data_IF_087211235183
#
_entry.id   IF_087211235183
#
_cell.length_a   1.000
_cell.length_b   1.000
_cell.length_c   1.000
_cell.angle_alpha   90.00
_cell.angle_beta   90.00
_cell.angle_gamma   90.00
#
_symmetry.space_group_name_H-M   'P 1'
#
loop_
_entity.id
_entity.type
_entity.pdbx_description
1 polymer ?
#
# COMPACT_ATOMS: atom_id res chain seq x y z
N UNK A 1 -2.47 -52.25 3.29
CA UNK A 1 -0.98 -52.23 3.52
C UNK A 1 -1.08 -50.51 3.76
N UNK A 2 -1.30 -50.32 5.21
CA UNK A 2 -0.65 -49.37 5.64
C UNK A 2 0.54 -48.21 6.09
N UNK A 3 0.72 -47.13 5.39
CA UNK A 3 1.77 -46.06 5.80
C UNK A 3 1.14 -45.11 4.83
N UNK A 4 0.83 -43.70 5.01
CA UNK A 4 0.84 -43.16 6.85
C UNK A 4 0.18 -41.72 6.46
N UNK A 5 -0.46 -41.73 7.73
CA UNK A 5 -0.59 -40.18 7.95
C UNK A 5 0.64 -39.74 8.51
N UNK A 6 0.94 -38.95 7.31
CA UNK A 6 2.14 -38.06 7.11
C UNK A 6 1.09 -36.57 7.06
N UNK A 7 -0.40 -36.72 8.06
CA UNK A 7 -0.50 -35.19 8.02
C UNK A 7 0.07 -34.05 7.59
N UNK A 8 0.30 -33.17 7.08
CA UNK A 8 1.29 -32.09 7.06
C UNK A 8 1.20 -31.26 8.62
N UNK A 9 2.64 -30.70 9.09
CA UNK A 9 2.70 -30.54 10.37
C UNK A 9 2.03 -28.89 10.13
N UNK A 10 1.97 -28.30 10.89
CA UNK A 10 1.83 -27.16 11.06
C UNK A 10 3.20 -26.60 11.49
N UNK A 11 3.24 -25.23 11.19
CA UNK A 11 4.53 -24.51 11.60
C UNK A 11 4.48 -23.48 12.85
N UNK A 12 4.65 -23.26 14.59
CA UNK A 12 3.81 -22.86 15.15
C UNK A 12 4.63 -21.50 14.96
N UNK A 13 5.80 -21.48 14.23
CA UNK A 13 6.16 -19.66 14.34
C UNK A 13 5.68 -18.74 13.28
N UNK A 14 5.02 -19.61 12.36
CA UNK A 14 4.27 -18.67 11.32
C UNK A 14 3.17 -18.49 11.74
N UNK A 15 2.40 -19.12 12.66
CA UNK A 15 1.03 -18.98 13.40
C UNK A 15 1.36 -17.77 14.23
N UNK A 16 2.23 -17.68 14.83
CA UNK A 16 2.95 -16.92 15.82
C UNK A 16 2.40 -15.57 15.17
N UNK A 17 3.28 -15.39 13.92
CA UNK A 17 3.27 -14.46 13.50
C UNK A 17 2.61 -13.75 12.66
N UNK A 18 1.44 -14.57 12.56
CA UNK A 18 -0.06 -14.11 11.88
C UNK A 18 -0.88 -13.79 12.96
N UNK A 19 -0.98 -14.40 14.15
CA UNK A 19 -1.63 -13.78 15.87
C UNK A 19 -0.69 -12.49 16.17
N UNK A 20 0.54 -12.55 16.00
CA UNK A 20 1.40 -11.15 16.74
C UNK A 20 0.73 -9.86 15.44
N UNK A 21 0.10 -10.31 13.87
CA UNK A 21 -0.23 -9.41 13.01
C UNK A 21 -1.56 -8.87 13.60
N UNK A 22 -2.25 -9.42 14.00
CA UNK A 22 -3.94 -9.04 14.09
C UNK A 22 -3.81 -8.61 15.97
N UNK A 23 -2.91 -9.06 16.73
CA UNK A 23 -2.45 -8.35 18.00
C UNK A 23 -2.36 -6.72 17.63
N UNK A 24 -0.88 -6.31 17.20
CA UNK A 24 -0.65 -5.10 16.86
C UNK A 24 -1.70 -4.12 15.83
N UNK A 25 -2.16 -5.06 14.76
CA UNK A 25 -3.51 -4.00 14.19
C UNK A 25 -4.38 -3.90 15.27
N UNK A 26 -5.08 -4.61 15.87
CA UNK A 26 -6.04 -4.55 17.20
C UNK A 26 -5.80 -2.99 17.88
N UNK A 27 -4.41 -3.34 18.60
CA UNK A 27 -3.66 -2.33 19.54
C UNK A 27 -3.74 -1.25 18.41
N UNK A 28 -3.52 -1.34 17.62
CA UNK A 28 -2.68 0.27 16.76
C UNK A 28 -4.16 0.92 16.24
N UNK A 29 -5.77 -0.10 15.92
CA UNK A 29 -6.91 0.47 15.62
C UNK A 29 -7.62 0.97 17.04
N UNK A 30 -7.19 0.50 18.02
CA UNK A 30 -7.59 1.06 19.50
C UNK A 30 -7.35 2.25 19.84
N UNK A 31 -6.01 2.27 19.42
CA UNK A 31 -5.36 4.03 19.85
C UNK A 31 -6.08 4.74 19.17
N UNK A 32 -6.11 4.60 17.42
CA UNK A 32 -6.54 5.45 16.55
C UNK A 32 -7.54 5.66 16.61
N UNK A 33 -8.90 4.49 17.22
CA UNK A 33 -10.42 5.07 17.48
C UNK A 33 -10.04 6.11 19.21
N UNK A 34 -9.43 5.72 20.08
CA UNK A 34 -9.67 6.34 21.12
C UNK A 34 -9.32 8.46 20.76
N UNK A 35 -7.65 7.84 19.73
CA UNK A 35 -7.30 9.86 19.69
C UNK A 35 -8.48 10.16 18.91
N UNK A 36 -9.07 9.58 17.65
CA UNK A 36 -9.84 10.36 17.03
C UNK A 36 -11.47 10.79 17.72
N UNK A 37 -11.36 9.53 18.66
CA UNK A 37 -12.73 9.57 19.11
C UNK A 37 -12.81 11.00 20.15
N UNK A 38 -11.59 11.33 20.61
CA UNK A 38 -11.83 12.30 21.86
C UNK A 38 -12.35 11.87 23.35
N UNK A 39 -12.47 10.45 23.19
CA UNK A 39 -13.00 10.10 24.11
C UNK A 39 -12.49 9.88 25.91
N UNK A 40 -11.01 9.72 25.51
CA UNK A 40 -9.90 9.70 26.30
C UNK A 40 -9.28 10.66 26.49
N UNK A 41 -9.37 11.96 27.36
CA UNK A 41 -8.52 12.87 27.08
C UNK A 41 -7.84 13.01 28.35
N UNK A 42 -7.81 11.68 29.44
CA UNK A 42 -6.28 11.34 30.27
C UNK A 42 -5.32 10.62 29.18
N UNK A 43 -5.70 10.25 27.81
CA UNK A 43 -4.82 9.51 27.22
C UNK A 43 -4.13 10.60 26.04
N UNK A 44 -5.14 11.11 25.31
CA UNK A 44 -4.95 12.29 24.57
C UNK A 44 -5.82 13.44 24.82
N UNK A 45 -4.44 14.50 24.56
CA UNK A 45 -5.65 15.46 24.41
C UNK A 45 -6.24 16.24 23.75
N UNK A 46 -5.77 16.52 22.30
CA UNK A 46 -6.75 17.10 21.55
C UNK A 46 -6.95 15.90 20.18
N UNK A 47 -8.09 15.32 19.64
CA UNK A 47 -8.22 14.95 17.94
C UNK A 47 -7.21 15.39 17.28
N UNK A 48 -6.35 14.44 16.31
CA UNK A 48 -5.60 14.80 15.07
C UNK A 48 -6.62 15.46 14.32
N UNK A 49 -8.23 15.52 14.27
CA UNK A 49 -8.09 16.61 13.39
C UNK A 49 -8.02 18.06 14.15
N UNK A 50 -8.69 18.29 15.84
CA UNK A 50 -8.38 19.54 16.13
C UNK A 50 -7.15 19.96 16.33
N UNK A 51 -5.72 19.21 16.21
CA UNK A 51 -4.38 19.11 15.68
C UNK A 51 -4.13 19.92 14.39
N UNK A 52 -5.03 19.28 13.50
CA UNK A 52 -4.38 19.59 11.99
C UNK A 52 -5.67 20.88 11.73
N UNK A 53 -6.42 21.11 12.51
CA UNK A 53 -7.31 22.86 12.41
C UNK A 53 -6.86 23.74 13.11
N UNK A 54 -5.91 23.30 14.19
CA UNK A 54 -5.23 24.35 14.96
C UNK A 54 -4.13 24.57 14.16
N UNK A 55 -2.93 23.91 13.18
CA UNK A 55 -2.40 24.17 12.67
C UNK A 55 -2.53 24.00 11.13
N UNK A 56 -3.20 25.04 10.99
CA UNK A 56 -3.57 25.45 9.52
C UNK A 56 -2.77 25.23 8.69
N UNK A 57 -2.83 24.46 7.13
CA UNK A 57 -2.31 25.04 5.97
C UNK A 57 -2.88 25.26 4.85
N UNK A 58 -2.70 25.43 3.11
CA UNK A 58 -3.16 25.30 2.07
C UNK A 58 -3.43 23.74 1.49
N UNK A 59 -2.52 22.84 2.37
CA UNK A 59 -2.94 21.71 1.94
C UNK A 59 -3.77 20.40 2.24
N UNK A 60 -3.76 21.02 4.06
CA UNK A 60 -4.56 20.10 4.82
C UNK A 60 -6.20 20.16 4.29
N UNK A 61 -6.40 18.36 3.62
CA UNK A 61 -7.51 18.43 3.06
C UNK A 61 -8.81 18.13 3.81
N UNK A 62 -10.24 18.30 3.14
CA UNK A 62 -11.44 18.71 4.00
C UNK A 62 -11.50 17.48 4.74
N UNK A 63 -12.88 17.33 6.04
CA UNK A 63 -12.62 16.42 6.95
C UNK A 63 -13.08 15.37 6.49
N UNK A 64 -14.19 14.96 4.88
CA UNK A 64 -14.34 13.54 4.27
C UNK A 64 -13.39 13.15 4.52
N UNK A 65 -12.20 13.70 3.85
CA UNK A 65 -11.17 13.14 3.46
C UNK A 65 -10.52 11.62 4.57
N UNK A 66 -10.54 12.15 5.35
CA UNK A 66 -10.17 11.22 6.64
C UNK A 66 -10.70 9.75 6.69
N UNK A 67 -11.89 9.96 5.99
CA UNK A 67 -12.45 8.39 5.82
C UNK A 67 -11.82 7.66 5.34
N UNK A 68 -10.75 8.22 4.44
CA UNK A 68 -9.76 6.93 4.06
C UNK A 68 -9.20 6.03 4.93
N UNK A 69 -9.19 6.58 6.50
CA UNK A 69 -8.80 5.64 7.29
C UNK A 69 -9.39 4.13 7.65
N UNK A 70 -11.01 4.48 7.23
CA UNK A 70 -11.89 3.59 7.32
C UNK A 70 -11.30 2.41 6.64
N UNK A 71 -11.17 2.85 5.08
CA UNK A 71 -10.72 2.11 4.17
C UNK A 71 -9.75 1.37 4.30
N UNK A 72 -8.81 1.95 4.99
CA UNK A 72 -7.24 1.55 5.25
C UNK A 72 -7.85 0.56 5.86
N UNK A 73 -8.16 0.60 7.38
CA UNK A 73 -8.42 -0.37 8.38
C UNK A 73 -9.51 -1.67 8.08
N UNK A 74 -10.21 -1.35 6.67
CA UNK A 74 -10.87 -2.73 6.29
C UNK A 74 -10.27 -3.29 5.39
N UNK A 75 -9.22 -2.61 4.54
CA UNK A 75 -8.22 -3.63 3.73
C UNK A 75 -6.87 -4.47 4.89
N UNK A 76 -6.92 -3.80 5.76
CA UNK A 76 -5.78 -4.61 6.86
C UNK A 76 -6.71 -5.77 7.52
N UNK A 77 -8.38 -5.59 7.85
CA UNK A 77 -8.66 -6.49 8.36
C UNK A 77 -8.68 -7.59 7.05
N UNK A 78 -8.86 -7.09 5.82
CA UNK A 78 -8.94 -8.15 4.39
C UNK A 78 -7.88 -9.15 4.50
N UNK A 79 -6.63 -8.30 4.13
CA UNK A 79 -5.28 -9.12 4.13
C UNK A 79 -5.27 -9.81 5.40
N UNK A 80 -5.18 -9.58 6.99
CA UNK A 80 -5.20 -10.58 7.53
C UNK A 80 -6.27 -11.51 7.68
N UNK A 81 -7.74 -11.47 7.59
CA UNK A 81 -8.30 -12.51 7.16
C UNK A 81 -8.07 -13.70 6.27
N UNK A 82 -7.42 -12.99 5.12
CA UNK A 82 -6.99 -13.62 4.03
C UNK A 82 -5.61 -14.75 4.14
N UNK A 83 -4.59 -14.21 5.28
CA UNK A 83 -3.66 -14.62 5.79
C UNK A 83 -4.05 -16.16 6.80
N UNK A 84 -5.22 -15.78 7.66
CA UNK A 84 -4.99 -16.71 8.40
C UNK A 84 -5.65 -17.65 7.94
N UNK A 85 -7.33 -17.32 6.84
CA UNK A 85 -7.69 -18.69 6.15
C UNK A 85 -6.86 -19.39 5.73
N UNK A 86 -4.95 -19.22 5.11
CA UNK A 86 -4.55 -20.09 4.83
C UNK A 86 -3.55 -20.49 5.80
N UNK A 87 -3.84 -20.38 6.76
CA UNK A 87 -3.45 -21.77 7.62
C UNK A 87 -4.50 -23.11 7.93
N UNK A 88 -5.97 -22.71 7.26
CA UNK A 88 -6.83 -23.85 7.70
C UNK A 88 -6.92 -24.19 6.22
N UNK A 89 -6.16 -23.86 4.86
CA UNK A 89 -6.52 -24.47 3.61
C UNK A 89 -4.85 -25.44 3.32
N UNK A 90 -5.69 -26.42 2.76
CA UNK A 90 -3.94 -27.37 2.28
C UNK A 90 -4.43 -27.61 0.60
N UNK A 91 -3.19 -27.95 -0.19
CA UNK A 91 -2.86 -28.44 -1.15
C UNK A 91 -2.03 -29.58 -1.23
N UNK A 92 -1.89 -30.57 -2.17
CA UNK A 92 -1.64 -31.61 -2.47
C UNK A 92 0.22 -31.52 -1.87
N UNK A 93 0.76 -30.25 -2.07
CA UNK A 93 2.12 -30.46 -1.41
C UNK A 93 2.13 -29.97 0.52
N UNK A 94 1.04 -29.35 0.59
CA UNK A 94 1.02 -28.56 2.15
C UNK A 94 -0.15 -27.92 2.64
N UNK A 95 0.06 -26.59 3.67
CA UNK A 95 -0.82 -25.78 4.08
C UNK A 95 -0.70 -24.39 2.90
N UNK A 96 -1.32 -23.89 2.93
CA UNK A 96 -1.58 -22.61 1.74
C UNK A 96 0.06 -21.95 2.38
N UNK A 97 -0.38 -21.38 3.82
CA UNK A 97 0.90 -20.16 4.39
C UNK A 97 1.91 -21.03 4.39
N UNK A 98 2.51 -22.24 4.46
CA UNK A 98 3.73 -23.19 4.23
C UNK A 98 4.14 -22.75 3.22
N UNK A 99 3.24 -23.54 1.75
CA UNK A 99 3.99 -23.96 0.53
C UNK A 99 3.88 -22.57 -0.48
N UNK A 100 2.73 -21.65 -0.19
CA UNK A 100 2.78 -20.75 -1.07
C UNK A 100 3.92 -19.63 -0.47
N UNK A 101 4.02 -19.44 0.84
CA UNK A 101 4.54 -18.12 2.05
C UNK A 101 4.91 -16.72 1.25
N UNK A 102 3.75 -16.42 1.15
CA UNK A 102 4.09 -14.87 0.22
C UNK A 102 4.40 -13.86 0.85
N UNK A 103 4.25 -14.29 2.79
CA UNK A 103 4.40 -12.99 3.37
C UNK A 103 5.57 -13.71 4.87
N UNK A 104 7.04 -13.13 4.20
CA UNK A 104 8.16 -14.22 4.68
C UNK A 104 8.18 -13.05 6.47
N UNK A 105 9.13 -13.38 7.15
CA UNK A 105 9.11 -13.68 8.46
C UNK A 105 9.63 -11.93 8.41
N UNK A 106 10.47 -11.03 7.40
CA UNK A 106 10.74 -9.56 7.64
C UNK A 106 9.31 -8.87 6.73
N UNK A 107 8.13 -9.65 6.38
CA UNK A 107 7.07 -8.72 6.46
C UNK A 107 6.45 -8.34 7.63
N UNK A 108 6.41 -9.65 8.46
CA UNK A 108 5.63 -9.17 9.94
C UNK A 108 6.29 -8.60 10.86
N UNK A 109 7.78 -8.55 10.97
CA UNK A 109 9.03 -7.54 11.47
C UNK A 109 8.43 -6.52 11.08
N UNK A 110 8.28 -6.22 9.77
CA UNK A 110 8.07 -4.63 9.19
C UNK A 110 6.67 -4.61 9.29
N UNK A 111 5.44 -4.79 9.62
CA UNK A 111 4.06 -4.89 10.05
C UNK A 111 3.98 -4.25 11.18
N UNK A 112 5.07 -5.14 12.61
CA UNK A 112 4.73 -4.61 13.92
C UNK A 112 5.58 -3.50 13.98
N UNK A 113 6.37 -2.96 13.48
CA UNK A 113 7.39 -1.87 13.61
C UNK A 113 6.44 -0.91 12.90
N UNK A 114 5.55 -0.69 11.98
CA UNK A 114 4.61 0.10 11.25
C UNK A 114 3.78 0.59 12.17
N UNK A 115 3.06 -0.54 12.89
CA UNK A 115 1.56 -0.11 13.93
C UNK A 115 2.36 0.54 14.96
N UNK A 116 4.06 0.05 15.74
CA UNK A 116 4.57 0.52 16.42
C UNK A 116 4.62 2.19 16.24
N UNK A 117 5.31 2.65 14.89
CA UNK A 117 5.40 4.07 14.59
C UNK A 117 4.08 4.65 14.22
N UNK A 118 3.21 3.92 13.85
CA UNK A 118 1.89 4.30 14.15
C UNK A 118 1.10 5.26 14.96
N UNK A 119 1.35 4.42 16.25
CA UNK A 119 0.86 4.66 17.80
C UNK A 119 1.94 5.91 18.08
N UNK A 120 3.17 5.51 18.06
CA UNK A 120 4.07 6.56 18.25
C UNK A 120 3.61 7.98 17.97
N UNK A 121 2.77 8.02 16.47
CA UNK A 121 2.76 9.72 15.58
C UNK A 121 1.49 9.71 16.16
N UNK A 122 0.57 9.61 16.77
CA UNK A 122 -0.11 9.26 17.44
C UNK A 122 0.08 10.20 18.94
N UNK A 123 0.88 10.02 19.28
CA UNK A 123 1.16 10.30 20.91
C UNK A 123 2.40 11.67 20.72
N UNK A 124 3.15 11.82 19.76
CA UNK A 124 3.70 12.70 19.46
C UNK A 124 3.22 14.09 18.76
N UNK A 125 2.35 13.92 17.95
CA UNK A 125 1.31 14.73 17.17
C UNK A 125 0.02 15.26 18.15
N UNK A 126 -0.32 14.23 19.20
CA UNK A 126 -0.95 14.97 20.70
C UNK A 126 -0.26 15.73 21.48
N UNK A 127 1.19 15.89 21.39
CA UNK A 127 1.75 16.58 22.16
C UNK A 127 2.67 17.65 21.33
N UNK A 128 1.81 17.77 20.49
CA UNK A 128 2.20 19.18 19.57
C UNK A 128 4.04 19.10 19.14
N UNK A 129 4.74 17.84 19.14
CA UNK A 129 5.67 17.74 18.64
C UNK A 129 6.13 17.69 17.25
N UNK A 130 5.84 19.12 16.90
CA UNK A 130 5.69 18.98 14.82
C UNK A 130 6.35 17.98 14.14
N UNK A 131 7.99 19.13 14.53
CA UNK A 131 9.19 18.45 13.62
C UNK A 131 9.27 17.19 14.12
N UNK A 132 8.94 16.35 14.95
CA UNK A 132 9.39 15.01 15.36
C UNK A 132 8.23 14.13 15.13
N UNK A 133 6.90 14.46 14.62
CA UNK A 133 5.61 14.18 14.00
C UNK A 133 6.29 13.89 12.97
N UNK A 134 6.55 14.64 12.03
CA UNK A 134 6.61 14.61 10.97
C UNK A 134 7.93 13.35 10.21
N UNK A 135 8.87 13.35 11.63
CA UNK A 135 9.82 12.40 11.04
C UNK A 135 9.11 11.07 11.49
N UNK A 136 8.35 11.04 12.75
CA UNK A 136 7.67 9.73 13.03
C UNK A 136 6.45 9.27 11.67
N UNK A 137 6.14 9.91 11.64
CA UNK A 137 5.19 9.37 10.50
C UNK A 137 5.72 9.25 8.97
N UNK A 138 6.96 9.94 8.95
CA UNK A 138 7.68 9.38 7.40
C UNK A 138 8.14 7.64 7.58
N UNK A 139 8.03 7.18 8.44
CA UNK A 139 8.30 6.27 9.16
C UNK A 139 7.39 5.11 8.80
N UNK A 140 6.45 5.62 8.81
CA UNK A 140 5.09 4.31 8.10
C UNK A 140 5.50 4.37 6.79
N UNK A 141 5.04 5.12 5.97
CA UNK A 141 5.09 4.54 4.47
C UNK A 141 7.07 3.72 4.00
N UNK A 142 7.63 3.85 4.80
CA UNK A 142 8.91 2.77 4.31
C UNK A 142 8.67 1.65 5.14
N UNK A 143 8.08 1.54 6.34
CA UNK A 143 7.93 0.35 6.91
C UNK A 143 6.48 -1.17 6.11
N UNK A 144 5.58 0.30 5.50
CA UNK A 144 4.84 -0.24 4.26
C UNK A 144 5.17 -0.66 3.00
N UNK A 145 6.77 -0.03 2.35
CA UNK A 145 7.18 -0.42 1.26
C UNK A 145 8.63 -1.38 1.70
N UNK A 146 8.74 -1.92 2.81
CA UNK A 146 9.56 -2.90 2.73
C UNK A 146 7.91 -4.54 3.09
N UNK A 147 6.82 -4.23 3.18
CA UNK A 147 5.88 -5.36 3.25
C UNK A 147 5.45 -5.56 2.04
N UNK A 148 5.16 -4.06 1.06
CA UNK A 148 5.10 -4.74 -0.55
C UNK A 148 6.22 -5.59 -1.08
N UNK A 149 7.89 -4.85 -0.88
CA UNK A 149 8.86 -5.82 -1.51
C UNK A 149 8.82 -6.72 -1.04
N UNK A 150 8.67 -7.37 -0.01
CA UNK A 150 8.70 -8.62 0.90
C UNK A 150 7.64 -9.57 -0.02
N UNK A 151 6.19 -9.07 -0.41
CA UNK A 151 5.19 -9.96 -0.67
C UNK A 151 5.46 -9.80 -2.27
N UNK A 152 5.84 -8.92 -2.80
CA UNK A 152 5.92 -9.07 -4.23
C UNK A 152 6.99 -9.90 -4.63
N UNK A 153 8.43 -10.14 -3.85
CA UNK A 153 9.12 -11.03 -4.40
C UNK A 153 9.14 -12.22 -3.99
N UNK A 154 8.22 -12.80 -3.24
CA UNK A 154 7.60 -13.82 -3.13
C UNK A 154 6.79 -14.22 -4.27
N UNK A 155 5.91 -13.78 -4.79
CA UNK A 155 5.04 -13.37 -5.30
C UNK A 155 5.72 -13.47 -7.08
N UNK A 156 6.29 -13.08 -6.71
CA UNK A 156 7.38 -12.92 -8.73
C UNK A 156 7.80 -14.63 -8.69
N UNK A 157 9.07 -14.28 -7.29
CA UNK A 157 9.46 -15.92 -7.48
C UNK A 157 8.84 -17.48 -7.57
N UNK A 158 7.26 -17.37 -7.23
CA UNK A 158 6.33 -18.39 -7.17
C UNK A 158 5.18 -18.37 -8.41
N UNK A 159 5.74 -17.01 -9.29
CA UNK A 159 4.26 -16.73 -9.92
C UNK A 159 3.90 -17.35 -10.73
N UNK A 160 4.53 -18.20 -11.31
CA UNK A 160 4.32 -19.62 -12.65
C UNK A 160 3.34 -20.69 -11.36
N UNK A 161 4.27 -21.23 -10.79
CA UNK A 161 3.47 -22.46 -9.45
C UNK A 161 2.29 -21.92 -8.84
N UNK A 162 2.22 -19.94 -8.49
CA UNK A 162 0.82 -19.86 -8.07
C UNK A 162 -0.10 -19.86 -9.33
N UNK A 163 0.00 -19.53 -10.28
CA UNK A 163 -0.88 -19.68 -11.44
C UNK A 163 -1.78 -20.59 -11.65
N UNK A 164 -0.78 -21.82 -11.49
CA UNK A 164 -1.14 -23.24 -11.90
C UNK A 164 -2.01 -23.30 -11.23
N UNK A 165 -1.33 -23.12 -9.74
CA UNK A 165 -1.96 -24.45 -8.45
C UNK A 165 -2.78 -23.37 -7.78
N UNK A 166 -2.95 -22.67 -7.42
CA UNK A 166 -3.01 -21.57 -6.31
C UNK A 166 -3.57 -20.01 -7.12
N UNK A 167 -4.33 -20.01 -8.19
CA UNK A 167 -4.72 -18.85 -8.49
C UNK A 167 -5.34 -18.02 -8.16
N UNK A 168 -6.47 -18.11 -7.73
CA UNK A 168 -7.29 -17.60 -6.54
C UNK A 168 -6.29 -16.57 -5.51
N UNK A 169 -5.39 -17.33 -5.02
CA UNK A 169 -4.89 -16.42 -3.96
C UNK A 169 -3.71 -15.74 -4.40
N UNK A 170 -3.21 -15.83 -5.69
CA UNK A 170 -2.54 -14.97 -6.27
C UNK A 170 -3.34 -13.57 -6.38
N UNK A 171 -4.77 -13.89 -6.91
CA UNK A 171 -5.30 -12.77 -7.08
C UNK A 171 -5.77 -11.80 -5.75
N UNK A 172 -6.17 -12.81 -4.24
CA UNK A 172 -6.54 -12.35 -3.21
C UNK A 172 -5.43 -11.83 -2.80
N UNK A 173 -4.08 -11.88 -2.73
CA UNK A 173 -2.95 -11.25 -2.73
C UNK A 173 -2.11 -10.07 -3.20
N UNK A 174 -3.07 -10.02 -4.54
CA UNK A 174 -3.11 -8.76 -5.29
C UNK A 174 -3.76 -7.75 -5.26
N UNK A 175 -5.38 -8.28 -4.40
CA UNK A 175 -6.21 -7.26 -4.19
C UNK A 175 -6.28 -6.81 -3.00
N UNK A 176 -5.72 -7.56 -1.87
CA UNK A 176 -5.81 -7.40 -0.45
C UNK A 176 -4.64 -7.07 0.39
N UNK A 177 -3.28 -7.74 -0.08
CA UNK A 177 -2.34 -7.65 0.24
C UNK A 177 -1.69 -6.56 -0.10
N UNK A 178 -1.23 -6.74 -1.41
CA UNK A 178 -0.90 -5.61 -2.64
C UNK A 178 -1.50 -4.14 -2.54
N UNK A 179 -2.58 -4.13 -2.76
CA UNK A 179 -3.46 -2.98 -2.91
C UNK A 179 -3.76 -2.26 -1.92
N UNK A 180 -4.18 -3.15 -0.37
CA UNK A 180 -4.15 -2.54 0.62
C UNK A 180 -3.19 -2.00 1.36
N UNK A 181 -1.84 -2.41 1.28
CA UNK A 181 -0.81 -1.97 1.76
C UNK A 181 -0.60 -1.08 0.74
N UNK A 182 -0.73 -0.82 -0.30
CA UNK A 182 -0.66 0.44 -1.23
C UNK A 182 -1.56 1.69 -1.07
N UNK A 183 -2.31 1.35 -0.15
CA UNK A 183 -3.56 2.50 -0.09
C UNK A 183 -3.02 3.15 0.79
N UNK A 184 -2.46 2.27 2.66
CA UNK A 184 -2.17 3.09 3.66
C UNK A 184 -0.85 3.64 3.01
N UNK A 185 0.22 2.81 2.33
CA UNK A 185 1.18 3.43 1.90
C UNK A 185 1.61 5.13 1.17
N UNK A 186 0.61 4.72 0.55
CA UNK A 186 0.28 6.13 0.10
C UNK A 186 -0.38 7.36 0.30
N UNK A 187 -1.36 6.89 1.20
CA UNK A 187 -1.96 7.92 1.90
C UNK A 187 -0.92 8.81 3.64
N UNK A 188 -0.17 7.47 3.83
CA UNK A 188 0.63 8.17 4.87
C UNK A 188 2.19 8.88 4.46
N UNK A 189 2.39 8.71 2.68
CA UNK A 189 3.30 9.49 1.79
C UNK A 189 3.00 10.79 2.42
N UNK A 190 1.49 11.04 2.08
CA UNK A 190 1.10 11.96 1.30
C UNK A 190 0.61 13.03 2.97
N UNK A 191 0.39 12.19 3.95
CA UNK A 191 0.23 12.43 5.32
C UNK A 191 1.65 13.16 6.14
N UNK A 192 2.64 12.67 5.59
CA UNK A 192 4.17 12.61 5.66
C UNK A 192 4.20 14.44 5.19
N UNK A 193 3.92 14.88 4.10
CA UNK A 193 3.93 16.05 3.01
C UNK A 193 3.24 16.82 4.19
N UNK A 194 1.98 16.43 4.30
CA UNK A 194 1.33 17.56 5.60
C UNK A 194 1.63 17.54 6.96
N UNK A 195 2.59 17.02 7.95
CA UNK A 195 3.24 17.05 9.07
C UNK A 195 4.13 17.82 8.74
N UNK A 196 5.17 17.58 7.35
CA UNK A 196 6.23 18.46 7.28
C UNK A 196 5.95 20.09 6.73
N UNK A 197 4.68 20.41 6.28
CA UNK A 197 4.44 21.16 5.83
C UNK A 197 3.95 21.94 7.34
N UNK A 198 3.16 21.29 7.72
CA UNK A 198 2.86 22.13 9.10
C UNK A 198 4.25 22.10 10.59
N UNK A 199 4.94 21.51 10.40
CA UNK A 199 6.41 21.57 11.07
C UNK A 199 7.17 22.95 10.23
N UNK A 200 7.62 22.98 8.42
CA UNK A 200 7.80 24.30 7.81
C UNK A 200 7.32 25.45 8.72
N UNK A 201 5.79 25.62 8.29
CA UNK A 201 5.27 26.79 8.60
C UNK A 201 5.00 27.22 10.16
N UNK A 202 4.97 26.34 11.16
CA UNK A 202 4.72 26.60 12.34
C UNK A 202 5.86 26.07 13.77
N UNK A 203 6.93 25.75 13.14
CA UNK A 203 7.82 25.47 14.17
C UNK A 203 9.28 26.01 12.96
N UNK A 204 8.87 26.17 11.44
CA UNK A 204 9.97 26.98 11.04
C UNK A 204 9.79 28.83 10.50
N UNK A 205 8.27 29.10 10.88
CA UNK A 205 8.24 30.36 10.55
C UNK A 205 8.26 30.85 8.70
N UNK A 206 8.12 29.58 8.22
CA UNK A 206 8.00 30.30 7.03
C UNK A 206 6.47 29.79 6.25
N UNK A 207 6.35 31.03 4.91
CA UNK A 207 5.29 31.15 4.35
C UNK A 207 4.04 30.18 3.78
N UNK A 208 2.83 30.31 4.08
CA UNK A 208 2.47 28.62 4.20
C UNK A 208 1.77 28.73 2.69
N UNK A 209 1.86 29.95 1.57
CA UNK A 209 1.67 29.64 0.06
C UNK A 209 3.18 29.50 -0.10
N UNK A 210 3.87 29.57 -0.06
CA UNK A 210 5.08 29.27 -0.60
C UNK A 210 5.14 27.53 -0.66
N UNK A 211 5.45 27.76 1.01
CA UNK A 211 5.64 26.16 1.59
C UNK A 211 4.55 25.25 1.07
N UNK A 212 3.48 25.17 0.59
CA UNK A 212 2.60 24.59 0.31
C UNK A 212 2.93 23.97 -1.79
N UNK A 213 3.44 25.42 -1.96
CA UNK A 213 4.04 25.25 -3.24
C UNK A 213 5.13 24.47 -3.31
N UNK A 214 5.97 24.51 -2.45
CA UNK A 214 7.10 23.41 -2.48
C UNK A 214 6.66 21.77 -2.23
N UNK A 215 5.40 21.68 -1.59
CA UNK A 215 5.22 20.38 -1.03
C UNK A 215 4.65 19.73 -2.28
N UNK A 216 2.92 20.43 -2.99
CA UNK A 216 2.95 19.94 -4.35
C UNK A 216 3.60 19.60 -5.19
N UNK A 217 5.02 21.03 -5.44
CA UNK A 217 5.82 20.62 -6.52
C UNK A 217 6.90 19.16 -5.91
N UNK A 218 6.86 18.64 -4.80
CA UNK A 218 7.31 17.41 -4.09
C UNK A 218 6.44 16.17 -4.49
N UNK A 219 5.00 16.44 -4.48
CA UNK A 219 4.45 15.46 -4.45
C UNK A 219 3.94 15.32 -6.26
N UNK A 220 4.17 16.48 -7.25
CA UNK A 220 4.79 15.93 -8.65
C UNK A 220 5.64 15.33 -9.06
N UNK A 221 6.47 15.53 -8.13
CA UNK A 221 7.90 14.75 -8.49
C UNK A 221 7.60 13.27 -8.53
N UNK A 222 7.19 12.78 -7.42
CA UNK A 222 6.60 11.96 -6.71
C UNK A 222 5.79 10.70 -7.49
N UNK A 223 5.11 11.56 -7.85
CA UNK A 223 3.64 11.12 -9.12
C UNK A 223 4.53 10.52 -10.21
N UNK A 224 5.55 11.53 -11.46
CA UNK A 224 6.23 11.42 -12.09
C UNK A 224 7.26 10.12 -12.06
N UNK A 225 7.83 10.37 -11.11
CA UNK A 225 8.73 9.29 -10.92
C UNK A 225 8.20 7.78 -10.48
N UNK A 226 7.00 7.92 -9.49
CA UNK A 226 6.68 6.75 -9.57
C UNK A 226 5.40 5.98 -10.97
N UNK A 227 5.26 7.13 -11.66
CA UNK A 227 4.90 6.49 -12.92
C UNK A 227 5.45 6.00 -14.18
N UNK A 228 7.23 6.44 -13.90
CA UNK A 228 8.06 5.98 -14.66
C UNK A 228 8.31 4.51 -14.43
N UNK A 229 8.93 4.56 -12.93
CA UNK A 229 9.08 3.25 -12.04
C UNK A 229 8.36 1.89 -11.83
N UNK A 230 6.82 2.61 -11.87
CA UNK A 230 5.86 1.43 -12.01
C UNK A 230 5.26 0.94 -13.38
N UNK A 231 5.96 1.92 -14.59
CA UNK A 231 5.20 1.15 -16.04
C UNK A 231 6.27 0.57 -16.19
N UNK A 232 7.71 0.74 -15.66
CA UNK A 232 9.04 0.58 -17.04
C UNK A 232 10.11 0.01 -16.43
N UNK A 233 10.12 0.02 -14.63
CA UNK A 233 11.07 -0.72 -13.84
C UNK A 233 10.49 -1.94 -12.75
N UNK A 234 9.42 -1.68 -12.42
CA UNK A 234 8.80 -2.22 -11.27
C UNK A 234 7.23 -3.12 -11.77
N UNK A 235 7.29 -3.00 -13.21
CA UNK A 235 5.93 -3.44 -13.93
C UNK A 235 5.49 -5.20 -13.44
N UNK A 236 6.28 -5.59 -13.64
CA UNK A 236 6.76 -7.10 -12.88
C UNK A 236 5.75 -7.19 -11.63
N UNK A 237 6.12 -6.26 -11.05
CA UNK A 237 5.73 -6.68 -9.46
C UNK A 237 4.73 -5.88 -9.12
N UNK A 238 4.40 -4.48 -9.71
CA UNK A 238 3.56 -3.95 -9.39
C UNK A 238 2.36 -3.31 -10.39
N UNK A 239 2.48 -4.18 -11.25
CA UNK A 239 1.26 -4.29 -12.51
C UNK A 239 0.00 -4.30 -12.14
N UNK A 240 -0.68 -4.51 -11.02
CA UNK A 240 -1.66 -4.77 -10.35
C UNK A 240 -2.51 -3.84 -9.12
N UNK A 241 -1.11 -2.94 -8.99
CA UNK A 241 -1.11 -1.84 -8.24
C UNK A 241 -1.65 -0.54 -9.31
N UNK A 242 -3.41 -0.69 -8.39
CA UNK A 242 -4.04 0.64 -9.66
C UNK A 242 -4.23 1.33 -8.39
N UNK A 243 -4.66 1.20 -6.72
CA UNK A 243 -5.48 2.45 -6.21
C UNK A 243 -4.67 3.61 -5.55
N UNK A 244 -3.23 3.31 -5.97
CA UNK A 244 -2.02 4.45 -5.63
C UNK A 244 -2.74 5.89 -6.10
N UNK A 245 -3.01 6.01 -7.27
CA UNK A 245 -3.92 6.75 -8.11
C UNK A 245 -5.15 7.11 -7.85
N UNK A 246 -5.99 6.48 -7.08
CA UNK A 246 -6.80 6.94 -6.70
C UNK A 246 -6.96 6.97 -5.18
N UNK A 247 -6.22 7.50 -4.30
CA UNK A 247 -5.65 7.96 -3.11
C UNK A 247 -5.17 8.87 -3.64
N UNK A 248 -4.37 9.24 -4.55
CA UNK A 248 -3.55 10.78 -4.58
C UNK A 248 -4.48 11.66 -5.34
N UNK A 249 -5.40 11.15 -6.06
CA UNK A 249 -6.74 11.64 -6.69
C UNK A 249 -7.39 12.17 -5.37
N UNK A 250 -8.01 11.41 -4.52
CA UNK A 250 -8.88 11.79 -3.64
C UNK A 250 -8.32 12.72 -2.21
N UNK A 251 -7.02 12.44 -2.17
CA UNK A 251 -6.42 13.44 -1.14
C UNK A 251 -6.16 14.75 -1.65
N UNK A 252 -5.73 15.21 -2.94
CA UNK A 252 -5.77 16.58 -4.03
C UNK A 252 -7.27 16.76 -3.45
N UNK A 253 -8.27 16.16 -4.28
CA UNK A 253 -9.68 16.62 -4.20
C UNK A 253 -9.87 17.03 -2.97
N UNK A 254 -9.53 16.53 -1.83
CA UNK A 254 -9.83 16.92 -0.76
C UNK A 254 -9.43 18.11 0.09
N UNK A 255 -8.17 18.65 -0.58
CA UNK A 255 -7.16 19.63 -0.29
C UNK A 255 -7.96 20.79 -1.21
N UNK A 256 -8.15 20.35 -2.71
CA UNK A 256 -8.74 21.34 -3.49
C UNK A 256 -9.94 22.00 -3.25
N UNK A 257 -10.95 20.89 -2.63
CA UNK A 257 -12.09 21.46 -1.66
C UNK A 257 -12.32 22.23 -0.89
N UNK A 258 -11.14 22.27 -0.23
CA UNK A 258 -11.39 22.83 1.78
C UNK A 258 -10.74 24.08 0.82
N UNK A 259 -10.10 24.44 -0.23
CA UNK A 259 -9.20 25.84 -0.28
C UNK A 259 -9.71 26.35 -1.57
N UNK A 260 -10.27 26.08 -2.37
CA UNK A 260 -10.59 26.67 -3.85
C UNK A 260 -10.64 28.22 -3.66
N UNK A 261 -9.71 28.55 -4.63
CA UNK A 261 -10.02 29.65 -5.51
C UNK A 261 -9.19 29.90 -6.53
N UNK A 262 -10.18 31.06 -7.21
CA UNK A 262 -9.76 30.72 -8.89
C UNK A 262 -8.73 31.57 -9.12
N UNK A 263 -7.81 32.22 -8.33
CA UNK A 263 -7.22 33.42 -8.03
C UNK A 263 -5.72 33.16 -7.26
N UNK A 264 -5.93 31.37 -6.46
CA UNK A 264 -4.86 31.05 -5.73
C UNK A 264 -4.07 29.98 -6.30
N UNK A 265 -2.57 30.50 -6.39
CA UNK A 265 -1.49 29.30 -6.80
C UNK A 265 -1.53 28.40 -6.25
N UNK A 266 -1.85 27.62 -5.52
CA UNK A 266 -1.99 26.66 -4.68
C UNK A 266 -3.21 25.82 -5.27
N UNK A 267 -4.03 26.56 -5.49
CA UNK A 267 -5.70 25.69 -5.66
C UNK A 267 -5.53 25.73 -6.94
N UNK A 268 -4.69 26.74 -8.11
CA UNK A 268 -4.89 26.27 -9.47
C UNK A 268 -3.41 25.02 -9.64
N UNK A 269 -2.19 25.09 -8.88
CA UNK A 269 -1.30 23.59 -9.14
C UNK A 269 -2.19 22.41 -8.56
N UNK A 270 -3.21 22.84 -7.48
CA UNK A 270 -3.92 21.10 -6.88
C UNK A 270 -4.89 20.71 -8.11
N UNK A 271 -5.19 21.83 -8.75
CA UNK A 271 -6.59 21.21 -9.66
C UNK A 271 -5.44 20.76 -11.06
N UNK A 272 -4.46 21.39 -11.51
CA UNK A 272 -3.33 20.79 -12.34
C UNK A 272 -3.19 19.65 -11.75
N UNK A 273 -2.75 19.36 -10.58
CA UNK A 273 -2.05 18.11 -10.40
C UNK A 273 -3.05 16.75 -10.30
N UNK A 274 -4.27 17.40 -9.92
CA UNK A 274 -5.88 16.52 -10.48
C UNK A 274 -5.90 15.58 -11.79
N UNK A 275 -5.65 16.85 -12.31
CA UNK A 275 -6.23 16.73 -13.66
C UNK A 275 -4.63 15.39 -14.40
N UNK A 276 -3.41 16.07 -14.04
CA UNK A 276 -2.20 15.38 -14.92
C UNK A 276 -2.05 13.52 -14.29
N UNK A 277 -2.63 13.78 -12.63
CA UNK A 277 -2.64 12.35 -11.77
C UNK A 277 -4.05 11.70 -12.69
N UNK A 278 -5.10 11.99 -12.74
CA UNK A 278 -6.06 11.02 -13.09
C UNK A 278 -5.68 10.80 -14.67
N UNK A 279 -5.37 11.76 -15.88
CA UNK A 279 -4.96 11.44 -17.16
C UNK A 279 -3.47 10.31 -17.11
N UNK A 280 -2.73 10.40 -16.00
CA UNK A 280 -1.65 9.43 -15.96
C UNK A 280 -2.62 8.04 -15.64
N UNK A 281 -3.52 8.21 -14.69
CA UNK A 281 -4.19 7.09 -14.10
C UNK A 281 -5.04 6.15 -15.45
N UNK A 282 -5.56 7.08 -16.26
CA UNK A 282 -6.29 6.22 -17.50
C UNK A 282 -5.02 5.56 -18.33
N UNK A 283 -4.51 6.37 -18.28
CA UNK A 283 -3.46 5.69 -19.12
C UNK A 283 -2.65 4.10 -18.72
N UNK A 284 -2.76 4.33 -17.32
CA UNK A 284 -2.15 3.30 -16.84
C UNK A 284 -2.95 2.31 -16.88
N UNK A 285 -4.21 2.33 -16.95
CA UNK A 285 -5.38 1.19 -16.80
C UNK A 285 -5.26 0.91 -18.38
N UNK A 286 -5.14 1.74 -19.40
CA UNK A 286 -5.33 1.22 -20.70
C UNK A 286 -3.98 0.53 -20.99
N UNK A 287 -2.68 0.58 -20.23
CA UNK A 287 -1.60 -0.08 -20.37
C UNK A 287 -1.60 -1.16 -19.83
N UNK A 288 -2.22 -1.82 -18.57
CA UNK A 288 -2.26 -2.79 -17.81
C UNK A 288 -3.22 -3.38 -18.00
N UNK A 289 -4.15 -2.95 -18.85
CA UNK A 289 -5.46 -3.88 -19.57
C UNK A 289 -4.70 -4.74 -21.06
N UNK A 290 -3.92 -3.70 -21.19
CA UNK A 290 -3.03 -3.88 -22.89
C UNK A 290 -2.07 -5.22 -22.25
N UNK A 291 -1.79 -4.99 -21.44
CA UNK A 291 -0.29 -5.80 -21.21
C UNK A 291 -0.73 -7.23 -20.29
N UNK A 292 -2.19 -6.95 -19.62
CA UNK A 292 -2.75 -8.26 -18.81
C UNK A 292 -3.06 -9.30 -20.04
N UNK A 293 -3.70 -8.68 -21.57
CA UNK A 293 -4.28 -9.53 -22.58
C UNK A 293 -2.87 -10.18 -23.43
N UNK A 294 -2.14 -8.93 -23.83
CA UNK A 294 -1.04 -9.34 -24.83
C UNK A 294 0.99 -9.70 -24.30
N UNK A 295 0.76 -9.23 -22.87
CA UNK A 295 2.01 -9.86 -21.90
C UNK A 295 1.66 -10.29 -20.50
N UNK A 296 0.65 -11.32 -20.58
CA UNK A 296 0.35 -12.04 -19.15
C UNK A 296 1.80 -12.25 -18.72
N UNK A 297 1.71 -12.03 -17.42
CA UNK A 297 2.86 -12.45 -16.12
C UNK A 297 2.68 -13.96 -16.00
N UNK A 298 3.63 -14.28 -15.48
CA UNK A 298 4.29 -15.65 -15.22
C UNK A 298 3.18 -17.18 -16.27
N UNK A 299 3.49 -17.00 -17.89
CA UNK A 299 3.44 -17.65 -18.36
C UNK A 299 4.61 -18.78 -18.53
N UNK A 300 4.29 -19.75 -18.81
CA UNK A 300 5.62 -20.93 -19.27
C UNK A 300 5.82 -20.82 -20.63
N UNK A 301 7.05 -20.49 -20.77
CA UNK A 301 7.49 -20.71 -22.21
C UNK A 301 6.94 -22.72 -22.37
N UNK A 302 6.24 -22.91 -23.05
CA UNK A 302 6.32 -24.30 -23.27
C UNK A 302 7.41 -24.40 -24.60
N UNK A 303 8.36 -24.96 -23.97
CA UNK A 303 9.74 -25.46 -25.36
C UNK A 303 8.92 -26.50 -25.92
N UNK A 304 8.80 -26.15 -27.53
CA UNK A 304 7.88 -27.25 -28.24
C UNK A 304 8.96 -28.50 -27.84
N UNK A 305 8.16 -29.81 -27.54
CA UNK A 305 8.82 -31.26 -27.37
C UNK A 305 9.19 -31.11 -28.79
N UNK A 306 10.54 -32.07 -28.43
CA UNK A 306 11.13 -32.72 -29.84
C UNK A 306 10.47 -33.31 -30.62
N UNK A 307 9.00 -33.84 -30.50
CA UNK A 307 8.17 -34.62 -31.28
C UNK A 307 7.26 -33.60 -32.01
N UNK A 308 7.13 -32.68 -32.24
CA UNK A 308 6.94 -31.23 -32.57
C UNK A 308 7.86 -31.41 -34.29
N UNK A 309 9.08 -31.18 -33.48
CA UNK A 309 9.93 -30.89 -34.60
C UNK A 309 10.34 -31.51 -35.56
N UNK A 310 9.78 -33.22 -35.23
CA UNK A 310 9.36 -34.40 -36.01
C UNK A 310 8.77 -34.39 -36.95
N UNK A 311 7.74 -34.06 -36.26
CA UNK A 311 6.31 -33.85 -37.23
C UNK A 311 6.20 -32.45 -38.79
N UNK A 312 6.51 -31.74 -37.91
CA UNK A 312 7.11 -30.49 -38.75
C UNK A 312 7.92 -30.82 -39.76
N UNK A 313 9.21 -32.11 -40.29
CA UNK A 313 9.95 -32.56 -41.06
C UNK A 313 9.80 -32.89 -42.65
N UNK A 314 8.41 -32.97 -43.03
CA UNK A 314 8.54 -33.47 -43.93
C UNK A 314 8.54 -32.48 -45.32
N UNK A 315 9.46 -32.15 -45.59
CA UNK A 315 10.32 -31.76 -46.57
C UNK A 315 10.03 -32.44 -47.83
N UNK A 316 8.73 -31.97 -49.01
CA UNK A 316 8.45 -32.63 -50.00
C UNK A 316 10.35 -32.03 -50.66
N UNK A 317 11.24 -33.43 -51.33
CA UNK A 317 11.23 -33.17 -51.96
C UNK A 317 10.77 -33.23 -53.78
N UNK A 318 10.32 -31.93 -54.10
CA UNK A 318 10.06 -32.07 -56.04
C UNK A 318 11.52 -31.69 -56.28
#
# INVERSE_FOLDING_TARGET
METGKSGFKHQPAKIAMIVGAWLTFIVMVTFNAISASGTNKDLFNSTQREISDKYYNDLVPAPWTFSIWGFIYTWNVLWLLYVTSTIFRKTEEGYVYIVSDLLPWYFFAAWYLNNICNIAWLFVFDGEYLVASACVIALIPFTLYICLFASYRQVDKRGVWLTENLPWDLWLTRAFVHNGLAIYATWTTIATLLNLGIALIHTGGFDNSDVVTGLLAVLLVEVLVWYVLENFVLDRYCRYNLIVWVVVIVALTGSLVKHWGPQKRNSIFTAILIGLTAFLYVIRLCLVVYRHFNRPLYKMFVLPTSEEVKNSGTFNMA
#
